data_IF_549140637706
#
_entry.id   IF_549140637706
#
_cell.length_a   1.000
_cell.length_b   1.000
_cell.length_c   1.000
_cell.angle_alpha   90.00
_cell.angle_beta   90.00
_cell.angle_gamma   90.00
#
_symmetry.space_group_name_H-M   'P 1'
#
loop_
_entity.id
_entity.type
_entity.pdbx_description
1 polymer ?
#
# COMPACT_ATOMS: atom_id res chain seq x y z
N UNK A 1 5.69 6.02 -5.13
CA UNK A 1 6.07 5.12 -4.62
C UNK A 1 5.18 5.18 -2.76
N UNK A 2 4.41 4.32 -2.96
CA UNK A 2 3.65 4.15 -1.46
C UNK A 2 4.02 2.53 -1.26
N UNK A 3 4.56 2.43 0.53
CA UNK A 3 4.70 1.62 0.70
C UNK A 3 4.49 1.95 2.60
N UNK A 4 4.04 1.09 3.13
CA UNK A 4 3.89 0.80 4.47
C UNK A 4 4.58 -0.67 5.77
N UNK A 5 4.79 -0.43 6.72
CA UNK A 5 5.23 -1.47 7.46
C UNK A 5 4.19 -2.03 7.68
N UNK A 6 3.97 -3.79 7.59
CA UNK A 6 2.92 -4.59 8.86
C UNK A 6 3.54 -4.76 9.86
N UNK A 7 2.58 -5.87 10.82
CA UNK A 7 2.53 -5.82 12.03
C UNK A 7 4.11 -6.89 11.86
N UNK A 8 4.49 -7.58 11.34
CA UNK A 8 5.65 -8.40 11.22
C UNK A 8 6.76 -7.56 11.36
N UNK A 9 7.02 -5.89 11.03
CA UNK A 9 8.13 -5.19 10.78
C UNK A 9 8.49 -5.14 9.19
N UNK A 10 7.46 -5.76 8.31
CA UNK A 10 8.34 -6.11 6.94
C UNK A 10 7.87 -5.12 6.37
N UNK A 11 8.44 -4.14 4.59
CA UNK A 11 8.22 -3.54 4.32
C UNK A 11 7.49 -3.63 3.02
N UNK A 12 5.57 -3.18 2.79
CA UNK A 12 4.77 -3.81 1.84
C UNK A 12 5.22 -2.69 0.85
N UNK A 13 5.09 -2.80 -0.46
CA UNK A 13 5.04 -1.96 -1.43
C UNK A 13 3.94 -1.95 -1.81
N UNK A 14 2.93 -1.15 -1.84
CA UNK A 14 1.59 -0.83 -2.22
C UNK A 14 1.51 -0.41 -3.38
N UNK A 15 2.27 0.77 -4.27
CA UNK A 15 2.27 1.48 -5.26
C UNK A 15 3.31 1.59 -5.75
N UNK A 16 3.30 1.52 -6.78
CA UNK A 16 4.64 2.20 -7.76
C UNK A 16 4.10 2.55 -9.17
N UNK A 17 4.81 3.74 -9.57
CA UNK A 17 4.34 4.34 -10.44
C UNK A 17 5.31 5.47 -10.39
N UNK A 18 4.89 6.11 -11.71
CA UNK A 18 5.89 7.69 -11.84
C UNK A 18 4.59 8.85 -11.90
N UNK A 19 4.97 9.33 -10.71
CA UNK A 19 3.91 10.60 -10.12
C UNK A 19 4.77 12.11 -10.53
N UNK A 20 6.14 12.13 -11.35
CA UNK A 20 6.70 13.22 -12.29
C UNK A 20 5.70 14.41 -12.84
N UNK A 21 5.38 15.90 -12.72
CA UNK A 21 4.73 16.75 -12.62
C UNK A 21 2.72 16.48 -13.20
N UNK A 22 2.62 15.52 -11.71
CA UNK A 22 1.17 15.70 -11.59
C UNK A 22 1.26 14.42 -9.94
N UNK A 23 1.84 15.66 -9.33
CA UNK A 23 1.65 15.04 -7.87
C UNK A 23 0.26 14.33 -6.87
N UNK A 24 -0.36 15.85 -7.34
CA UNK A 24 -1.70 16.02 -6.71
C UNK A 24 -2.78 15.02 -6.98
N UNK A 25 -2.84 14.65 -8.34
CA UNK A 25 -3.72 13.89 -9.23
C UNK A 25 -3.32 12.30 -8.57
N UNK A 26 -1.94 12.24 -8.56
CA UNK A 26 -1.41 10.94 -8.55
C UNK A 26 -1.01 10.81 -6.91
N UNK A 27 -1.28 11.27 -5.68
CA UNK A 27 -1.59 10.94 -4.54
C UNK A 27 -3.36 10.58 -4.15
N UNK A 28 -4.51 11.60 -4.88
CA UNK A 28 -5.42 11.35 -5.13
C UNK A 28 -6.02 9.86 -5.57
N UNK A 29 -4.98 9.37 -6.36
CA UNK A 29 -5.05 7.98 -6.76
C UNK A 29 -4.83 6.89 -6.40
N UNK A 30 -3.50 7.04 -5.85
CA UNK A 30 -2.26 6.30 -5.42
C UNK A 30 -2.82 5.87 -3.23
N UNK A 31 -3.12 6.97 -3.08
CA UNK A 31 -3.53 7.13 -1.17
C UNK A 31 -4.90 5.50 -1.26
N UNK A 32 -5.77 5.76 -2.24
CA UNK A 32 -7.10 4.90 -1.84
C UNK A 32 -6.56 3.37 -2.40
N UNK A 33 -5.89 3.73 -2.79
CA UNK A 33 -5.15 2.33 -3.63
C UNK A 33 -4.42 1.48 -2.71
N UNK A 34 -3.48 2.49 -2.56
CA UNK A 34 -2.60 1.87 -1.25
C UNK A 34 -3.53 1.43 -0.05
N UNK A 35 -4.27 1.75 0.52
CA UNK A 35 -4.93 1.65 1.32
C UNK A 35 -5.72 -0.24 1.45
N UNK A 36 -6.46 0.15 0.05
CA UNK A 36 -7.35 -0.92 -0.29
C UNK A 36 -6.14 -2.11 -0.08
N UNK A 37 -5.10 -2.24 -0.64
CA UNK A 37 -4.12 -3.16 -1.17
C UNK A 37 -3.75 -3.27 0.59
N UNK A 38 -3.47 -2.88 1.31
CA UNK A 38 -2.99 -2.92 2.58
C UNK A 38 -4.00 -3.69 3.67
N UNK A 39 -4.91 -3.44 3.58
CA UNK A 39 -5.91 -4.08 3.82
C UNK A 39 -6.17 -5.47 3.61
N UNK A 40 -6.37 -5.81 2.69
CA UNK A 40 -6.12 -7.23 2.03
C UNK A 40 -4.62 -7.92 2.48
N UNK A 41 -3.67 -7.53 1.90
CA UNK A 41 -2.69 -7.80 3.20
C UNK A 41 -2.72 -8.07 4.65
N UNK A 42 -3.28 -7.19 5.18
CA UNK A 42 -3.64 -7.27 6.53
C UNK A 42 -4.39 -8.93 6.96
N UNK A 43 -5.21 -8.49 6.13
CA UNK A 43 -6.38 -10.15 5.99
C UNK A 43 -5.71 -11.46 5.81
N UNK A 44 -5.30 -11.27 4.53
CA UNK A 44 -4.42 -12.73 4.41
C UNK A 44 -3.40 -12.76 5.79
N UNK A 45 -2.42 -11.75 6.04
CA UNK A 45 -1.49 -12.04 7.27
C UNK A 45 -1.93 -12.65 8.36
N UNK A 46 -3.62 -12.45 8.87
CA UNK A 46 -4.33 -12.90 9.95
C UNK A 46 -4.11 -14.25 9.61
N UNK A 47 -4.68 -14.70 8.72
CA UNK A 47 -5.16 -15.90 7.87
C UNK A 47 -4.00 -16.78 7.75
N UNK A 48 -2.76 -16.25 7.10
CA UNK A 48 -1.62 -17.52 7.63
C UNK A 48 -1.09 -17.53 8.87
N UNK A 49 -1.49 -16.82 9.87
CA UNK A 49 -0.82 -16.61 11.10
C UNK A 49 -2.20 -17.35 12.41
N UNK A 50 -3.39 -17.81 11.25
CA UNK A 50 -4.34 -18.83 12.09
C UNK A 50 -3.69 -20.56 11.77
#
# INVERSE_FOLDING_TARGET
>A
MVFAFDPQREAVFLVAGDKSGQWQSWYQKAVPLADARFGEHLIALKEAQR
#
